data_IF_867613760378
#
_entry.id   IF_867613760378
#
_cell.length_a   1.000
_cell.length_b   1.000
_cell.length_c   1.000
_cell.angle_alpha   90.00
_cell.angle_beta   90.00
_cell.angle_gamma   90.00
#
_symmetry.space_group_name_H-M   'P 1'
#
loop_
_entity.id
_entity.type
_entity.pdbx_description
1 polymer ?
#
# COMPACT_ATOMS: atom_id res chain seq x y z
N UNK A 1 -12.86 -31.18 1.84
CA UNK A 1 -13.72 -30.65 1.19
C UNK A 1 -13.45 -29.11 1.25
N UNK A 2 -13.18 -28.33 0.56
CA UNK A 2 -13.06 -26.54 0.96
C UNK A 2 -13.67 -25.88 -0.16
N UNK A 3 -14.69 -26.14 0.57
CA UNK A 3 -15.72 -24.96 -0.59
C UNK A 3 -14.57 -23.34 -0.28
N UNK A 4 -14.28 -23.68 -1.88
CA UNK A 4 -13.65 -22.26 -2.68
C UNK A 4 -14.74 -21.29 -2.48
N UNK A 5 -14.89 -19.82 -1.89
CA UNK A 5 -16.05 -19.11 -1.75
C UNK A 5 -15.40 -18.42 -3.44
N UNK A 6 -16.29 -19.66 -4.11
CA UNK A 6 -17.20 -18.48 -5.78
C UNK A 6 -17.76 -17.34 -5.49
N UNK A 7 -16.89 -16.02 -5.84
CA UNK A 7 -17.99 -14.60 -5.31
C UNK A 7 -18.87 -14.82 -6.27
N UNK A 8 -20.18 -13.92 -5.85
CA UNK A 8 -21.65 -13.96 -6.46
C UNK A 8 -21.17 -13.24 -8.04
N UNK A 9 -22.08 -14.39 -8.73
CA UNK A 9 -21.87 -13.95 -10.14
C UNK A 9 -22.34 -12.42 -10.51
N UNK A 10 -21.87 -11.76 -11.63
CA UNK A 10 -21.79 -10.32 -11.90
C UNK A 10 -23.40 -10.24 -11.81
N UNK A 11 -24.23 -10.87 -12.34
CA UNK A 11 -25.58 -10.79 -12.33
C UNK A 11 -26.51 -10.95 -11.02
N UNK A 12 -26.10 -11.11 -10.11
CA UNK A 12 -26.77 -10.99 -9.29
C UNK A 12 -26.18 -9.40 -8.69
N UNK A 13 -25.39 -8.90 -8.97
CA UNK A 13 -24.95 -7.44 -8.14
C UNK A 13 -25.73 -6.43 -9.40
N UNK A 14 -26.29 -6.63 -10.94
CA UNK A 14 -27.17 -5.96 -11.35
C UNK A 14 -28.59 -5.87 -11.22
N UNK A 15 -28.69 -7.14 -10.63
CA UNK A 15 -30.24 -7.68 -10.14
C UNK A 15 -30.41 -6.46 -9.08
N UNK A 16 -28.92 -6.60 -8.10
CA UNK A 16 -29.54 -5.65 -6.84
C UNK A 16 -29.84 -4.48 -6.93
N UNK A 17 -29.11 -3.80 -7.41
CA UNK A 17 -29.07 -2.02 -7.61
C UNK A 17 -30.25 -1.47 -7.67
N UNK A 18 -31.20 -2.18 -8.85
CA UNK A 18 -32.71 -1.83 -8.59
C UNK A 18 -33.33 -1.46 -7.18
N UNK A 19 -33.26 -2.70 -6.42
CA UNK A 19 -34.13 -3.24 -5.71
C UNK A 19 -33.56 -2.24 -4.22
N UNK A 20 -31.60 -2.26 -4.75
CA UNK A 20 -31.28 -1.13 -3.60
C UNK A 20 -31.67 0.27 -3.61
N UNK A 21 -32.23 0.50 -5.06
CA UNK A 21 -32.08 2.16 -5.20
C UNK A 21 -33.62 2.46 -4.90
N UNK A 22 -34.70 1.23 -5.16
CA UNK A 22 -35.86 1.56 -4.39
C UNK A 22 -35.94 2.08 -3.08
N UNK A 23 -35.27 0.78 -2.48
CA UNK A 23 -35.22 0.75 -0.48
C UNK A 23 -34.48 2.12 -0.54
N UNK A 24 -33.44 2.67 -0.92
CA UNK A 24 -33.27 3.76 -1.06
C UNK A 24 -34.11 4.83 -0.64
N UNK A 25 -35.00 4.73 -1.88
CA UNK A 25 -35.79 5.60 -1.98
C UNK A 25 -37.06 6.25 -0.91
N UNK A 26 -37.50 4.94 -0.50
CA UNK A 26 -37.83 4.89 0.46
C UNK A 26 -37.82 5.11 1.90
N UNK A 27 -36.42 4.47 2.28
CA UNK A 27 -35.70 4.79 3.46
C UNK A 27 -34.25 5.74 3.33
N UNK A 28 -34.63 6.43 3.13
CA UNK A 28 -33.82 7.65 2.62
C UNK A 28 -32.12 7.87 3.84
N UNK A 29 -32.63 7.47 4.81
CA UNK A 29 -31.70 7.48 6.13
C UNK A 29 -30.93 6.15 6.21
N UNK A 30 -31.30 5.09 5.51
CA UNK A 30 -30.46 3.85 5.78
C UNK A 30 -29.27 4.13 5.04
N UNK A 31 -28.10 4.31 5.54
CA UNK A 31 -26.58 4.27 4.73
C UNK A 31 -26.25 3.02 4.49
N UNK A 32 -26.90 1.69 4.58
CA UNK A 32 -26.57 0.71 4.63
C UNK A 32 -27.02 0.13 3.13
N UNK A 33 -28.24 1.02 2.50
CA UNK A 33 -28.43 0.53 1.02
C UNK A 33 -27.49 1.33 0.10
N UNK A 34 -27.31 2.57 0.15
CA UNK A 34 -26.08 3.06 -0.11
C UNK A 34 -24.74 2.55 -0.15
N UNK A 35 -24.34 1.93 0.86
CA UNK A 35 -23.23 1.12 0.92
C UNK A 35 -23.47 0.31 -0.13
N UNK A 36 -24.34 -1.02 -0.41
CA UNK A 36 -24.77 -1.94 -0.76
C UNK A 36 -24.83 -1.18 -2.31
N UNK A 37 -25.47 -0.67 -2.69
CA UNK A 37 -25.02 -0.17 -3.58
C UNK A 37 -23.64 0.59 -4.93
N UNK A 38 -23.08 0.72 -3.61
CA UNK A 38 -21.64 1.17 -3.92
C UNK A 38 -21.14 0.06 -4.00
N UNK A 39 -21.34 -0.82 -3.10
CA UNK A 39 -20.28 -2.07 -2.84
C UNK A 39 -20.55 -2.93 -4.97
N UNK A 40 -21.70 -3.45 -4.80
CA UNK A 40 -22.32 -4.04 -6.25
C UNK A 40 -21.65 -3.12 -7.56
N UNK A 41 -22.01 -1.42 -7.53
CA UNK A 41 -21.13 -1.37 -8.14
C UNK A 41 -19.91 -0.73 -8.93
N UNK A 42 -19.23 -1.28 -7.40
CA UNK A 42 -17.86 -1.93 -7.67
C UNK A 42 -17.33 -2.88 -8.35
N UNK A 43 -18.25 -4.09 -8.03
CA UNK A 43 -18.11 -5.26 -8.95
C UNK A 43 -18.28 -5.15 -10.00
N UNK A 44 -19.18 -4.72 -10.22
CA UNK A 44 -19.51 -4.43 -11.95
C UNK A 44 -18.06 -3.51 -12.71
N UNK A 45 -17.32 -2.99 -11.99
CA UNK A 45 -16.24 -1.96 -12.44
C UNK A 45 -16.95 -0.53 -12.62
N UNK A 46 -17.88 -0.32 -11.84
CA UNK A 46 -18.44 1.06 -12.35
C UNK A 46 -18.31 2.21 -11.11
N UNK A 47 -16.84 1.76 -10.94
CA UNK A 47 -16.13 2.94 -10.03
C UNK A 47 -16.83 4.81 -9.53
N UNK A 48 -17.26 5.23 -10.86
CA UNK A 48 -17.85 6.80 -10.42
C UNK A 48 -19.10 6.63 -10.06
N UNK A 49 -20.09 5.18 -10.20
CA UNK A 49 -21.27 5.28 -9.88
C UNK A 49 -20.70 4.28 -8.13
N UNK A 50 -19.94 3.86 -7.78
CA UNK A 50 -19.24 3.48 -6.39
C UNK A 50 -19.07 4.48 -5.37
N UNK A 51 -18.21 5.56 -6.08
CA UNK A 51 -18.05 6.45 -5.21
C UNK A 51 -19.21 7.40 -4.90
N UNK A 52 -20.45 7.54 -5.96
CA UNK A 52 -21.52 8.35 -5.44
C UNK A 52 -22.32 7.61 -4.71
N UNK A 53 -22.73 6.40 -4.86
CA UNK A 53 -23.03 5.77 -3.45
C UNK A 53 -22.26 5.50 -2.09
N UNK A 54 -21.29 6.09 -2.26
CA UNK A 54 -20.36 5.63 -0.95
C UNK A 54 -20.44 7.01 -0.14
N UNK A 55 -20.37 8.05 -1.24
CA UNK A 55 -20.65 9.22 -0.69
C UNK A 55 -22.05 9.93 -0.26
N UNK A 56 -23.22 9.57 -0.64
CA UNK A 56 -24.41 9.24 0.02
C UNK A 56 -24.59 8.43 1.76
N UNK A 57 -24.08 6.76 1.34
CA UNK A 57 -23.60 6.62 2.27
C UNK A 57 -23.15 7.19 3.84
N UNK A 58 -22.05 8.12 3.15
CA UNK A 58 -20.96 8.66 4.23
C UNK A 58 -21.99 9.80 4.90
N UNK A 59 -22.57 10.54 3.61
CA UNK A 59 -23.63 11.58 4.32
C UNK A 59 -24.11 11.12 5.58
N UNK A 60 -25.15 10.38 4.95
CA UNK A 60 -26.06 9.77 6.45
C UNK A 60 -25.13 9.39 7.79
N UNK A 61 -24.38 8.28 7.55
CA UNK A 61 -23.47 7.90 8.37
C UNK A 61 -21.72 8.20 8.20
N UNK A 62 -21.24 9.17 8.76
CA UNK A 62 -19.98 9.60 8.92
C UNK A 62 -18.79 8.76 9.38
N UNK A 63 -19.26 7.56 10.23
CA UNK A 63 -18.00 7.16 10.58
C UNK A 63 -18.84 5.58 10.56
N UNK A 64 -19.34 4.86 9.27
CA UNK A 64 -19.03 4.18 8.37
C UNK A 64 -18.18 3.29 8.15
N UNK A 65 -17.07 2.73 9.06
CA UNK A 65 -16.39 1.66 8.19
C UNK A 65 -15.98 0.82 6.81
N UNK A 66 -17.51 0.37 6.78
CA UNK A 66 -17.53 -0.34 5.50
C UNK A 66 -17.42 0.45 4.44
N UNK A 67 -18.11 1.68 4.21
CA UNK A 67 -18.08 3.00 3.58
C UNK A 67 -16.84 3.51 3.34
N UNK A 68 -15.98 3.65 4.53
CA UNK A 68 -14.89 4.61 4.12
C UNK A 68 -13.91 3.66 3.88
N UNK A 69 -13.88 1.99 4.09
CA UNK A 69 -12.86 1.44 3.67
C UNK A 69 -12.93 0.91 2.42
N UNK A 70 -14.36 0.74 1.80
CA UNK A 70 -14.41 0.85 0.12
C UNK A 70 -14.20 1.34 -0.73
N UNK A 71 -14.90 2.78 -0.24
CA UNK A 71 -14.21 4.07 -1.00
C UNK A 71 -12.41 4.33 -0.88
N UNK A 72 -11.80 4.04 0.39
CA UNK A 72 -10.28 4.34 0.36
C UNK A 72 -9.97 3.28 -0.95
N UNK A 73 -10.26 2.15 -1.07
CA UNK A 73 -9.73 1.20 -1.90
C UNK A 73 -10.26 1.71 -3.57
N UNK A 74 -11.31 1.76 -3.51
CA UNK A 74 -11.47 2.91 -5.23
C UNK A 74 -10.56 3.70 -5.42
N UNK A 75 -10.62 4.55 -4.37
CA UNK A 75 -9.65 5.35 -4.90
C UNK A 75 -7.76 4.83 -4.57
N UNK A 76 -7.63 4.22 -4.33
CA UNK A 76 -6.22 3.75 -3.53
C UNK A 76 -5.64 2.97 -5.49
N UNK A 77 -6.54 2.09 -5.76
CA UNK A 77 -6.66 1.91 -6.91
C UNK A 77 -6.35 2.42 -8.35
N UNK A 78 -6.52 3.63 -7.50
CA UNK A 78 -6.71 4.96 -9.50
C UNK A 78 -5.33 5.71 -9.21
N UNK A 79 -4.39 5.02 -7.56
CA UNK A 79 -3.50 6.01 -7.32
C UNK A 79 -2.15 5.87 -7.63
N UNK A 80 -1.86 4.49 -8.76
CA UNK A 80 -0.90 3.95 -9.80
C UNK A 80 -0.94 4.86 -10.97
N UNK A 81 -2.20 5.16 -11.31
CA UNK A 81 -2.56 6.41 -12.46
C UNK A 81 -2.36 7.65 -12.61
N UNK A 82 -3.01 8.02 -11.00
CA UNK A 82 -2.42 9.64 -10.75
C UNK A 82 -2.58 9.45 -9.12
N UNK A 83 -1.42 9.64 -9.07
CA UNK A 83 -0.80 10.04 -7.46
C UNK A 83 -1.24 11.15 -6.32
N UNK A 84 -1.87 11.79 -7.32
CA UNK A 84 -2.67 13.20 -6.34
C UNK A 84 -3.55 12.61 -5.67
N UNK A 85 -4.25 11.19 -6.03
CA UNK A 85 -5.32 10.66 -5.50
C UNK A 85 -5.15 10.38 -3.96
N UNK A 86 -3.37 10.34 -3.72
CA UNK A 86 -3.17 9.85 -2.47
C UNK A 86 -3.70 10.62 -1.75
N UNK A 87 -4.43 12.37 -1.30
CA UNK A 87 -4.34 13.47 -0.83
C UNK A 87 -6.41 12.73 -0.15
N UNK A 88 -6.93 12.42 -1.46
CA UNK A 88 -8.19 11.12 -0.92
C UNK A 88 -8.08 10.52 -0.12
N UNK A 89 -7.22 9.75 -0.51
CA UNK A 89 -7.09 8.58 0.85
C UNK A 89 -6.42 8.08 1.74
N UNK A 90 -6.04 9.49 1.91
CA UNK A 90 -5.17 10.07 3.26
C UNK A 90 -6.25 10.74 4.12
N UNK A 91 -7.27 11.61 3.41
CA UNK A 91 -8.84 12.29 4.42
C UNK A 91 -9.09 10.97 4.99
N UNK A 92 -9.91 10.40 3.81
CA UNK A 92 -10.56 9.02 4.40
C UNK A 92 -9.61 7.98 5.47
N UNK A 93 -9.03 7.68 4.97
CA UNK A 93 -7.99 7.05 5.98
C UNK A 93 -7.65 7.59 7.56
N UNK A 94 -7.27 8.57 7.36
CA UNK A 94 -7.24 9.52 8.99
C UNK A 94 -9.14 9.38 9.51
N UNK A 95 -10.06 9.45 8.74
CA UNK A 95 -11.04 9.04 9.04
C UNK A 95 -11.26 7.74 9.84
N UNK A 96 -11.20 6.74 8.40
CA UNK A 96 -11.32 5.42 9.20
C UNK A 96 -10.01 5.08 10.44
N UNK A 97 -8.88 5.34 10.42
CA UNK A 97 -8.21 4.66 11.90
C UNK A 97 -8.84 5.30 12.77
N UNK A 98 -9.89 6.73 13.04
CA UNK A 98 -10.44 7.47 14.37
C UNK A 98 -11.44 6.26 14.35
N UNK A 99 -12.09 5.63 13.70
CA UNK A 99 -13.03 4.36 13.86
C UNK A 99 -12.77 3.57 14.21
N UNK A 100 -11.74 2.96 13.58
CA UNK A 100 -10.90 1.88 13.08
C UNK A 100 -9.77 1.70 13.36
N UNK A 101 -9.09 1.44 14.00
CA UNK A 101 -7.56 1.21 14.82
C UNK A 101 -6.72 0.39 14.37
N UNK A 102 -7.20 -0.52 13.52
CA UNK A 102 -6.63 -2.17 12.86
C UNK A 102 -5.73 -2.41 11.21
N UNK A 103 -5.40 -3.26 11.19
CA UNK A 103 -4.40 -3.51 9.88
C UNK A 103 -4.77 -2.73 8.35
N UNK A 104 -6.46 -2.97 8.25
CA UNK A 104 -6.67 -2.18 7.21
C UNK A 104 -6.36 -0.85 7.32
N UNK A 105 -6.50 -0.19 8.28
CA UNK A 105 -6.66 1.56 8.79
C UNK A 105 -5.35 1.64 8.07
N UNK A 106 -4.09 0.85 8.79
CA UNK A 106 -3.11 1.18 9.03
C UNK A 106 -2.31 0.77 7.35
N UNK A 107 -2.29 0.03 6.79
CA UNK A 107 -2.22 -0.25 5.73
C UNK A 107 -2.65 0.44 4.40
N UNK A 108 -3.75 1.05 4.41
CA UNK A 108 -4.72 1.61 3.46
C UNK A 108 -3.40 3.47 3.82
N UNK A 109 -3.50 3.97 4.91
CA UNK A 109 -3.47 5.03 5.59
C UNK A 109 -1.72 5.14 5.49
N UNK A 110 -1.10 4.56 5.90
CA UNK A 110 0.33 4.20 5.40
C UNK A 110 1.05 4.26 3.96
N UNK A 111 0.43 3.29 3.41
CA UNK A 111 0.56 3.85 2.16
C UNK A 111 0.19 4.57 1.18
N UNK A 112 -0.67 5.39 1.60
CA UNK A 112 -0.90 6.82 0.90
C UNK A 112 -0.44 8.15 1.55
N UNK A 113 0.01 7.71 2.39
CA UNK A 113 1.17 8.55 3.21
C UNK A 113 2.62 8.47 2.32
N UNK A 114 2.72 7.12 2.13
CA UNK A 114 3.88 6.81 1.36
C UNK A 114 4.39 7.26 0.04
N UNK A 115 3.32 7.39 -0.84
CA UNK A 115 2.67 7.73 -2.06
C UNK A 115 2.95 9.49 -1.92
N UNK A 116 2.25 9.98 -1.02
CA UNK A 116 1.99 11.53 -1.19
C UNK A 116 3.21 11.72 -0.67
N UNK A 117 4.41 11.02 -0.38
CA UNK A 117 5.71 11.74 0.90
C UNK A 117 5.59 12.13 1.38
N UNK A 118 4.84 11.81 2.65
CA UNK A 118 4.34 12.22 4.26
C UNK A 118 5.34 11.19 4.88
N UNK A 119 6.45 10.90 4.78
CA UNK A 119 7.33 9.48 4.97
C UNK A 119 6.93 9.55 6.98
N UNK A 120 7.29 10.69 7.29
CA UNK A 120 7.51 10.49 8.52
C UNK A 120 5.69 10.46 9.41
N UNK A 121 4.99 10.29 8.49
CA UNK A 121 3.74 9.50 9.03
C UNK A 121 3.01 8.31 8.43
N UNK A 122 3.96 8.22 7.56
CA UNK A 122 4.00 6.46 6.75
C UNK A 122 3.97 5.88 7.59
N UNK A 123 5.89 5.51 7.84
CA UNK A 123 6.65 4.70 8.90
C UNK A 123 6.03 4.31 10.31
N UNK A 124 5.48 5.06 11.04
CA UNK A 124 4.86 4.27 12.11
C UNK A 124 3.34 3.44 11.78
N UNK A 125 2.78 3.80 10.79
CA UNK A 125 1.35 3.29 10.66
C UNK A 125 1.98 1.49 9.24
N UNK A 126 3.30 1.89 8.80
CA UNK A 126 3.77 0.86 8.01
C UNK A 126 4.45 0.08 8.74
N UNK A 127 4.93 0.53 9.81
CA UNK A 127 5.77 -0.46 11.07
C UNK A 127 4.58 -1.38 11.81
N UNK A 128 3.05 -0.92 11.81
CA UNK A 128 2.40 -1.71 12.98
C UNK A 128 1.64 -2.51 11.48
N UNK A 129 1.41 -2.08 10.15
CA UNK A 129 0.62 -3.07 9.47
C UNK A 129 2.07 -4.46 8.99
N UNK A 130 3.65 -4.17 8.67
CA UNK A 130 4.39 -5.05 8.72
C UNK A 130 4.47 -6.02 9.94
N UNK A 131 4.35 -5.65 11.30
CA UNK A 131 4.12 -6.50 12.30
C UNK A 131 2.81 -7.41 12.31
N UNK A 132 1.80 -6.28 11.67
CA UNK A 132 0.46 -7.30 11.75
C UNK A 132 0.97 -8.92 10.30
N UNK A 133 1.54 -8.39 9.57
CA UNK A 133 1.64 -9.05 8.21
C UNK A 133 3.66 -9.70 8.30
N UNK A 134 3.70 -10.27 9.17
CA UNK A 134 5.26 -10.35 9.57
C UNK A 134 5.84 -11.17 7.81
N UNK A 135 5.15 -12.11 7.32
CA UNK A 135 5.22 -12.60 6.69
C UNK A 135 4.89 -11.79 5.06
N UNK A 136 4.79 -10.90 4.88
CA UNK A 136 4.37 -10.20 3.96
C UNK A 136 5.92 -9.33 3.47
N UNK A 137 6.78 -9.44 2.59
CA UNK A 137 7.94 -8.99 2.28
C UNK A 137 7.49 -7.64 1.36
N UNK A 138 6.35 -7.36 1.05
CA UNK A 138 5.92 -6.55 0.52
C UNK A 138 5.27 -4.92 1.79
N UNK A 139 5.36 -5.59 3.06
CA UNK A 139 4.88 -4.63 4.15
C UNK A 139 5.81 -4.13 4.60
N UNK A 140 6.95 -4.82 4.38
CA UNK A 140 8.28 -4.63 4.76
C UNK A 140 8.89 -3.53 4.30
N UNK A 141 8.82 -4.04 2.81
CA UNK A 141 9.45 -3.01 1.76
C UNK A 141 8.87 -1.54 1.87
N UNK A 142 7.55 -1.31 1.84
CA UNK A 142 6.90 -0.09 2.11
C UNK A 142 7.69 0.66 3.56
N UNK A 143 7.80 0.11 4.57
CA UNK A 143 8.09 0.50 5.58
C UNK A 143 9.85 0.81 5.52
N UNK A 144 10.15 -0.07 4.69
CA UNK A 144 12.03 0.25 4.21
C UNK A 144 11.99 1.61 3.41
N UNK A 145 11.35 1.94 2.69
CA UNK A 145 10.96 3.13 1.67
C UNK A 145 11.07 3.96 2.66
N UNK A 146 9.92 3.95 3.67
CA UNK A 146 9.40 4.91 4.43
C UNK A 146 10.79 5.49 5.20
N UNK A 147 11.06 4.58 5.90
CA UNK A 147 12.52 5.24 6.39
C UNK A 147 13.57 5.74 5.77
N UNK A 148 14.24 5.00 4.21
CA UNK A 148 15.06 5.57 3.65
C UNK A 148 14.98 6.86 3.22
N UNK A 149 13.69 6.96 2.84
CA UNK A 149 13.26 8.46 1.96
C UNK A 149 13.55 9.46 3.49
N UNK A 150 13.01 9.04 4.46
CA UNK A 150 13.65 9.95 5.70
C UNK A 150 14.63 10.20 6.11
N UNK A 151 15.83 9.82 5.63
CA UNK A 151 17.15 9.25 6.19
C UNK A 151 17.28 8.73 7.28
N UNK A 152 16.47 7.43 7.41
CA UNK A 152 16.64 6.75 8.93
C UNK A 152 17.30 5.37 8.59
N UNK A 153 18.30 5.81 8.31
CA UNK A 153 18.99 4.68 7.91
C UNK A 153 19.16 2.75 8.22
N UNK A 154 19.51 3.17 9.42
CA UNK A 154 19.32 1.92 10.18
C UNK A 154 17.87 0.97 10.33
N UNK A 155 17.04 1.62 10.78
CA UNK A 155 15.64 0.96 10.60
C UNK A 155 15.09 0.86 9.25
N UNK A 156 15.49 1.13 8.13
CA UNK A 156 15.15 1.45 6.53
C UNK A 156 16.13 -0.28 6.41
N UNK A 157 17.47 -0.50 6.87
CA UNK A 157 17.87 -1.26 6.88
C UNK A 157 17.40 -2.88 7.17
N UNK A 158 17.06 -2.36 8.38
CA UNK A 158 16.59 -3.66 9.15
C UNK A 158 15.15 -4.38 8.55
N UNK A 159 13.63 -3.19 7.74
CA UNK A 159 13.28 -3.52 7.45
C UNK A 159 13.09 -4.24 5.66
N UNK A 160 14.15 -3.49 5.14
CA UNK A 160 14.61 -3.97 3.94
C UNK A 160 15.48 -5.17 3.78
N UNK A 161 16.32 -5.95 4.87
CA UNK A 161 16.81 -7.39 5.49
C UNK A 161 15.19 -8.02 5.03
N UNK A 162 14.40 -7.81 6.15
CA UNK A 162 13.24 -8.71 5.74
C UNK A 162 12.77 -9.07 4.62
N UNK A 163 12.57 -7.42 3.97
CA UNK A 163 11.70 -7.81 2.84
C UNK A 163 13.22 -8.53 1.69
N UNK A 164 14.11 -8.79 1.35
CA UNK A 164 15.22 -9.48 0.99
C UNK A 164 15.08 -11.03 1.64
N UNK A 165 14.91 -11.12 2.70
CA UNK A 165 14.77 -12.54 3.43
C UNK A 165 13.51 -12.74 2.96
N UNK A 166 12.34 -12.48 2.87
CA UNK A 166 11.13 -13.18 2.34
C UNK A 166 10.65 -13.33 0.90
N UNK A 167 11.50 -11.80 0.17
CA UNK A 167 11.54 -12.67 -1.45
C UNK A 167 12.70 -11.67 -2.02
N UNK A 168 14.03 -12.81 -2.27
CA UNK A 168 15.25 -12.30 -2.19
C UNK A 168 15.23 -12.20 -3.48
N UNK A 169 14.55 -11.98 -4.32
CA UNK A 169 14.45 -12.08 -6.20
C UNK A 169 13.83 -10.87 -6.23
N UNK A 170 13.62 -9.81 -4.86
CA UNK A 170 12.99 -8.48 -5.52
C UNK A 170 14.14 -7.56 -5.37
N UNK A 171 14.50 -7.10 -6.99
CA UNK A 171 15.72 -5.98 -7.23
C UNK A 171 15.30 -4.80 -6.84
N UNK A 172 14.15 -4.31 -6.46
CA UNK A 172 13.49 -3.21 -5.80
C UNK A 172 13.83 -2.86 -4.98
N UNK A 173 13.97 -3.77 -3.85
CA UNK A 173 14.44 -3.79 -2.11
C UNK A 173 15.75 -4.31 -2.24
N UNK A 174 16.39 -4.85 -2.92
CA UNK A 174 17.79 -4.84 -3.30
C UNK A 174 18.55 -3.50 -3.43
N UNK A 175 18.16 -3.03 -4.69
CA UNK A 175 18.55 -1.90 -4.67
C UNK A 175 18.36 -0.63 -3.70
N UNK A 176 17.51 -0.67 -2.99
CA UNK A 176 17.10 0.01 -2.24
C UNK A 176 17.61 0.08 -0.70
N UNK A 177 17.71 -1.39 -0.54
CA UNK A 177 19.14 -1.92 0.72
C UNK A 177 20.70 -1.81 0.43
N UNK A 178 20.93 -1.84 -0.69
CA UNK A 178 22.28 -1.30 -1.00
C UNK A 178 22.14 0.56 -0.92
N UNK A 179 21.61 1.05 -1.55
CA UNK A 179 21.16 2.94 -1.37
C UNK A 179 21.24 2.93 -0.06
N UNK A 180 20.27 2.45 0.96
CA UNK A 180 20.97 2.81 2.29
C UNK A 180 22.16 2.48 3.08
N UNK A 181 22.71 0.90 2.56
CA UNK A 181 23.98 0.46 3.45
C UNK A 181 25.31 1.53 2.89
N UNK A 182 25.09 2.25 1.26
CA UNK A 182 26.06 3.02 1.06
C UNK A 182 25.57 4.39 1.49
N UNK A 183 24.91 5.18 1.75
CA UNK A 183 24.53 6.14 2.50
C UNK A 183 24.14 5.97 4.13
N UNK A 184 24.90 5.02 4.33
CA UNK A 184 25.19 4.97 6.14
C UNK A 184 26.41 4.59 6.07
N UNK A 185 27.32 4.32 4.84
CA UNK A 185 29.05 4.34 4.84
C UNK A 185 29.50 2.67 5.11
N UNK A 186 28.10 1.57 5.11
CA UNK A 186 28.18 -0.08 5.34
C UNK A 186 28.70 -0.39 4.13
N UNK A 187 29.96 0.30 3.39
CA UNK A 187 30.40 0.11 1.92
C UNK A 187 30.01 -1.66 1.82
N UNK A 188 30.71 -2.14 2.53
CA UNK A 188 30.80 -3.94 2.16
C UNK A 188 29.52 -4.41 2.23
N UNK A 189 28.43 -4.31 3.13
CA UNK A 189 27.31 -4.43 2.71
C UNK A 189 26.37 -4.14 1.55
N UNK A 190 26.83 -2.42 1.45
CA UNK A 190 25.81 -1.89 0.35
C UNK A 190 26.58 -2.82 -1.23
N UNK A 191 27.80 -2.81 -1.30
CA UNK A 191 28.24 -4.00 -2.45
C UNK A 191 27.71 -4.93 -2.02
N UNK A 192 27.22 -5.70 -1.54
CA UNK A 192 26.65 -7.19 -1.49
C UNK A 192 25.37 -7.11 -2.03
N UNK A 193 24.37 -6.18 -1.52
CA UNK A 193 23.48 -5.60 -1.89
C UNK A 193 23.00 -5.66 -3.30
N UNK A 194 23.74 -4.61 -3.44
CA UNK A 194 24.01 -4.37 -5.48
C UNK A 194 24.34 -5.56 -6.13
N UNK A 195 25.71 -6.37 -5.69
CA UNK A 195 25.59 -7.39 -6.20
C UNK A 195 24.66 -8.42 -6.26
N UNK A 196 23.99 -8.74 -5.69
CA UNK A 196 22.85 -9.51 -5.35
C UNK A 196 21.31 -9.21 -6.07
N UNK A 197 21.26 -7.84 -6.21
CA UNK A 197 20.36 -7.32 -6.99
C UNK A 197 21.04 -7.29 -8.33
N UNK A 198 22.31 -7.37 -9.07
CA UNK A 198 22.71 -7.29 -10.33
C UNK A 198 22.72 -9.33 -10.39
N UNK A 199 22.41 -9.95 -9.90
CA UNK A 199 22.56 -11.45 -10.16
C UNK A 199 21.23 -11.57 -10.03
N UNK A 200 20.26 -11.11 -9.25
CA UNK A 200 18.86 -11.42 -9.21
C UNK A 200 18.17 -10.59 -10.36
N UNK A 201 18.65 -9.77 -11.40
CA UNK A 201 18.54 -9.47 -12.43
C UNK A 201 18.96 -10.20 -14.03
N UNK A 202 19.36 -11.15 -13.70
CA UNK A 202 20.23 -11.96 -14.80
C UNK A 202 21.27 -10.93 -15.24
N UNK A 203 22.34 -10.12 -14.51
CA UNK A 203 23.21 -9.38 -14.61
C UNK A 203 23.21 -7.85 -16.00
N UNK A 204 21.73 -7.64 -15.37
CA UNK A 204 21.75 -6.87 -16.41
C UNK A 204 20.89 -5.40 -16.29
N UNK A 205 20.62 -4.99 -14.63
CA UNK A 205 19.85 -4.21 -13.87
C UNK A 205 21.42 -2.76 -13.84
N UNK A 206 21.16 -1.99 -14.64
CA UNK A 206 21.72 -0.71 -14.72
C UNK A 206 22.33 -0.10 -13.44
N UNK A 207 21.59 0.12 -12.46
CA UNK A 207 21.00 0.68 -11.34
C UNK A 207 22.10 0.02 -10.04
N UNK A 208 22.05 -1.20 -10.52
CA UNK A 208 22.69 -2.48 -9.59
C UNK A 208 24.07 -2.36 -9.84
N UNK A 209 24.76 -2.30 -11.10
CA UNK A 209 25.76 -2.22 -11.55
C UNK A 209 26.46 -0.90 -11.27
N UNK A 210 25.39 0.12 -11.13
CA UNK A 210 26.05 1.60 -11.22
C UNK A 210 26.00 1.56 -9.79
N UNK A 211 25.98 0.91 -8.76
CA UNK A 211 26.00 0.71 -7.30
C UNK A 211 26.92 0.23 -6.86
N UNK A 212 27.49 -0.84 -7.72
CA UNK A 212 28.27 -1.77 -7.60
C UNK A 212 30.12 -0.52 -7.71
N UNK A 213 29.82 -0.46 -8.82
CA UNK A 213 30.80 0.92 -9.33
C UNK A 213 31.27 1.81 -8.37
N UNK A 214 30.19 2.49 -8.09
CA UNK A 214 30.18 3.52 -6.93
C UNK A 214 30.71 3.05 -5.83
N UNK A 215 30.53 2.35 -5.03
CA UNK A 215 30.83 1.91 -3.87
C UNK A 215 32.14 1.32 -3.67
N UNK A 216 32.52 0.44 -4.99
CA UNK A 216 34.14 0.17 -5.45
C UNK A 216 34.61 1.55 -4.98
N UNK A 217 34.77 2.11 -6.06
CA UNK A 217 35.61 3.27 -6.15
C UNK A 217 35.51 4.68 -4.53
N UNK A 218 34.07 4.72 -4.01
CA UNK A 218 34.33 5.06 -2.35
C UNK A 218 34.86 4.62 -1.44
N UNK A 219 35.34 3.02 -1.53
CA UNK A 219 35.69 2.32 -0.59
C UNK A 219 37.44 3.01 -0.35
N UNK A 220 37.47 3.14 1.29
CA UNK A 220 38.87 3.83 1.38
C UNK A 220 39.91 2.55 0.94
N UNK A 221 40.59 2.50 0.33
CA UNK A 221 41.56 1.71 0.31
C UNK A 221 42.24 1.35 1.62
N UNK A 222 42.25 -0.05 2.08
CA UNK A 222 42.64 -0.45 3.62
C UNK A 222 44.42 -0.51 2.84
N UNK A 223 45.25 0.76 3.56
CA UNK A 223 46.38 0.67 3.37
C UNK A 223 47.01 -0.24 4.70
#
# INVERSE_FOLDING_TARGET
MTRRSQGLPATRFSDAIPVLTAAAAEMKTNATNYYYIGFAQNKLGHGDQAITALNQSLAIDPKDPDSLTLLADIYFSQIRQNPAIARQVISIGERLIAVRDDERAWGLLGQAYLVDKQYPKAAPLLDKFARAHPDSGGAWYNLGVAFSRSSQWKPAAEALEETARLAPTNIAALLELGYVYESDKQYDKALAAYQHAFEASGQRDETARAGIDRVKQAKPEVR
#
